data_IF_146356483608
#
_entry.id   IF_146356483608
#
_cell.length_a   1.000
_cell.length_b   1.000
_cell.length_c   1.000
_cell.angle_alpha   90.00
_cell.angle_beta   90.00
_cell.angle_gamma   90.00
#
_symmetry.space_group_name_H-M   'P 1'
#
loop_
_entity.id
_entity.type
_entity.pdbx_description
1 polymer ?
#
# COMPACT_ATOMS: atom_id res chain seq x y z
N UNK A 1 -23.19 16.24 -8.19
CA UNK A 1 -24.32 16.68 -8.55
C UNK A 1 -24.95 17.24 -7.18
N UNK A 2 -24.68 16.95 -5.86
CA UNK A 2 -24.90 17.45 -4.64
C UNK A 2 -24.32 18.27 -3.84
N UNK A 3 -23.24 18.55 -4.76
CA UNK A 3 -22.33 19.93 -3.69
C UNK A 3 -22.28 20.88 -3.90
N UNK A 4 -23.55 21.56 -4.99
CA UNK A 4 -23.50 22.75 -5.07
C UNK A 4 -24.84 23.51 -5.13
N UNK A 5 -25.79 22.57 -4.25
CA UNK A 5 -27.00 23.33 -3.02
C UNK A 5 -26.31 23.34 -1.48
N UNK A 6 -26.63 24.65 -1.38
CA UNK A 6 -26.13 24.92 0.24
C UNK A 6 -27.01 23.99 0.68
N UNK A 7 -26.30 23.23 1.56
CA UNK A 7 -26.90 22.08 1.99
C UNK A 7 -26.72 22.99 4.04
N UNK A 8 -27.54 23.33 3.79
CA UNK A 8 -28.37 24.04 5.55
C UNK A 8 -28.59 22.43 6.41
N UNK A 9 -28.02 22.71 7.39
CA UNK A 9 -27.88 22.12 8.89
C UNK A 9 -27.72 20.43 8.04
N UNK A 10 -26.71 19.63 6.93
CA UNK A 10 -26.77 18.47 6.78
C UNK A 10 -25.39 18.18 7.75
N UNK A 11 -25.21 17.05 8.37
CA UNK A 11 -24.25 16.27 8.44
C UNK A 11 -23.17 15.50 7.68
N UNK A 12 -22.22 16.17 6.82
CA UNK A 12 -21.25 15.75 6.07
C UNK A 12 -20.28 14.46 6.09
N UNK A 13 -20.03 13.66 5.86
CA UNK A 13 -18.80 12.85 6.48
C UNK A 13 -18.38 12.34 4.84
N UNK A 14 -17.26 12.61 4.86
CA UNK A 14 -15.67 12.43 4.08
C UNK A 14 -15.21 11.48 4.38
N UNK A 15 -14.76 10.43 3.79
CA UNK A 15 -13.33 9.88 3.94
C UNK A 15 -12.39 9.90 2.69
N UNK A 16 -11.28 10.56 3.72
CA UNK A 16 -9.83 10.76 2.68
C UNK A 16 -10.46 11.54 1.55
N UNK A 17 -10.37 13.04 1.44
CA UNK A 17 -11.34 13.43 0.60
C UNK A 17 -9.52 14.23 -0.02
N UNK A 18 -8.29 14.28 0.20
CA UNK A 18 -7.37 14.48 -0.20
C UNK A 18 -6.78 13.49 -0.66
N UNK A 19 -6.63 11.99 -0.88
CA UNK A 19 -6.30 10.90 -1.54
C UNK A 19 -5.95 11.75 -3.15
N UNK A 20 -4.55 11.50 -3.63
CA UNK A 20 -4.64 11.87 -4.97
C UNK A 20 -4.31 13.11 -5.18
N UNK A 21 -4.77 13.81 -4.30
CA UNK A 21 -4.36 15.55 -4.50
C UNK A 21 -3.01 16.10 -4.28
N UNK A 22 -2.85 17.17 -5.06
CA UNK A 22 -1.39 17.60 -4.88
C UNK A 22 -1.48 18.68 -3.90
N UNK A 23 -0.57 18.86 -3.14
CA UNK A 23 -0.76 19.69 -1.62
C UNK A 23 -1.23 21.69 -2.10
N UNK A 24 -1.08 21.93 -3.22
CA UNK A 24 -1.67 22.88 -3.80
C UNK A 24 -3.40 23.00 -4.15
N UNK A 25 -3.75 22.20 -4.16
CA UNK A 25 -4.79 21.79 -4.19
C UNK A 25 -6.16 21.48 -2.93
N UNK A 26 -5.12 20.53 -2.24
CA UNK A 26 -5.58 20.63 -0.44
C UNK A 26 -6.11 21.82 0.35
N UNK A 27 -5.05 23.29 -0.34
CA UNK A 27 -5.37 24.01 -0.09
C UNK A 27 -7.17 25.22 -0.47
N UNK A 28 -7.52 24.13 -1.64
CA UNK A 28 -8.91 24.60 -2.41
C UNK A 28 -10.24 23.67 -1.43
N UNK A 29 -9.75 22.82 -1.29
CA UNK A 29 -10.33 21.80 -0.85
C UNK A 29 -10.57 22.55 0.54
N UNK A 30 -9.92 22.95 1.54
CA UNK A 30 -9.83 23.60 2.65
C UNK A 30 -11.20 24.81 3.00
N UNK A 31 -10.77 25.33 2.02
CA UNK A 31 -11.58 26.84 1.28
C UNK A 31 -13.09 26.33 1.34
N UNK A 32 -13.19 25.54 0.62
CA UNK A 32 -14.69 24.64 0.33
C UNK A 32 -14.90 24.06 1.64
N UNK A 33 -14.20 22.74 2.44
CA UNK A 33 -14.79 22.42 3.67
C UNK A 33 -15.22 23.66 4.78
N UNK A 34 -14.67 24.48 5.12
CA UNK A 34 -14.83 25.71 5.82
C UNK A 34 -15.89 26.47 5.21
N UNK A 35 -16.06 26.74 3.88
CA UNK A 35 -17.65 27.57 3.70
C UNK A 35 -18.46 26.35 3.71
N UNK A 36 -18.49 25.03 3.43
CA UNK A 36 -19.92 24.19 3.56
C UNK A 36 -19.86 24.27 5.19
N UNK A 37 -18.87 24.27 6.69
CA UNK A 37 -19.02 24.61 7.61
C UNK A 37 -20.03 25.57 7.77
N UNK A 38 -19.25 27.29 7.36
CA UNK A 38 -20.17 28.77 7.93
C UNK A 38 -21.27 28.85 6.97
N UNK A 39 -21.75 27.80 6.49
CA UNK A 39 -23.07 27.41 5.87
C UNK A 39 -23.59 26.78 6.58
N UNK A 40 -23.61 26.67 7.78
CA UNK A 40 -24.60 25.84 9.19
C UNK A 40 -24.73 24.04 9.02
N UNK A 41 -23.68 23.83 8.00
CA UNK A 41 -23.42 21.94 7.77
C UNK A 41 -22.21 21.78 9.09
N UNK A 42 -22.75 20.52 9.59
CA UNK A 42 -21.44 19.49 10.15
C UNK A 42 -20.47 18.98 9.42
N UNK A 43 -19.20 18.96 9.14
CA UNK A 43 -18.34 18.53 8.49
C UNK A 43 -17.71 17.24 9.13
N UNK A 44 -17.48 16.28 9.24
CA UNK A 44 -17.10 15.15 9.87
C UNK A 44 -15.88 14.73 8.30
N UNK A 45 -14.52 14.82 9.02
CA UNK A 45 -13.23 14.21 7.90
C UNK A 45 -12.75 13.36 8.76
N UNK A 46 -12.45 12.27 7.79
CA UNK A 46 -11.74 11.04 7.94
C UNK A 46 -10.38 11.11 7.15
N UNK A 47 -9.04 12.00 7.81
CA UNK A 47 -7.93 11.90 7.38
C UNK A 47 -6.64 11.83 7.65
N UNK A 48 -5.71 11.94 6.91
CA UNK A 48 -3.83 11.78 7.66
C UNK A 48 -3.19 12.97 7.17
N UNK A 49 -3.68 13.58 6.07
CA UNK A 49 -3.10 14.70 5.64
C UNK A 49 -2.84 15.99 6.74
N UNK A 50 -1.37 16.32 6.66
CA UNK A 50 -0.91 17.56 7.90
C UNK A 50 -1.57 18.75 7.87
N UNK A 51 -2.13 19.17 6.38
CA UNK A 51 -2.79 20.30 6.09
C UNK A 51 -4.24 20.15 6.87
N UNK A 52 -4.72 19.35 6.63
CA UNK A 52 -6.26 19.16 6.99
C UNK A 52 -6.03 19.09 8.47
N UNK A 53 -5.58 18.48 9.26
CA UNK A 53 -5.51 17.97 10.14
C UNK A 53 -5.20 19.23 11.34
N UNK A 54 -4.24 20.27 10.76
CA UNK A 54 -3.87 21.51 11.12
C UNK A 54 -5.13 22.70 11.17
N UNK A 55 -5.72 22.54 9.90
CA UNK A 55 -6.51 23.70 9.77
C UNK A 55 -8.02 23.33 10.37
N UNK A 56 -8.02 21.79 11.11
CA UNK A 56 -9.56 21.34 11.44
C UNK A 56 -9.46 22.42 12.85
N UNK A 57 -11.12 22.24 13.34
CA UNK A 57 -11.51 22.88 14.32
C UNK A 57 -11.54 22.11 15.37
N UNK A 58 -11.68 21.39 15.28
CA UNK A 58 -11.64 20.39 16.59
C UNK A 58 -11.18 18.89 15.78
N UNK A 59 -10.52 18.45 16.60
CA UNK A 59 -9.70 17.10 16.10
C UNK A 59 -9.97 15.76 17.35
N UNK A 60 -9.98 14.62 16.49
CA UNK A 60 -10.27 13.04 17.05
C UNK A 60 -9.45 12.46 16.39
N UNK A 61 -8.42 11.79 17.80
CA UNK A 61 -7.88 11.17 17.30
C UNK A 61 -8.01 9.77 18.25
N UNK A 62 -7.97 8.53 17.34
CA UNK A 62 -8.15 6.81 17.68
C UNK A 62 -7.08 6.41 17.60
N UNK A 63 -6.69 5.54 18.60
CA UNK A 63 -5.68 4.19 18.59
C UNK A 63 -5.61 3.78 20.06
N UNK A 64 -4.37 3.20 20.65
CA UNK A 64 -2.96 3.61 20.47
C UNK A 64 -2.73 2.92 18.79
N UNK A 65 -3.16 1.52 18.41
CA UNK A 65 -3.03 1.31 17.30
C UNK A 65 -3.91 0.68 15.74
N UNK A 66 -3.82 0.16 15.35
CA UNK A 66 -5.13 -0.75 14.43
C UNK A 66 -5.09 -2.00 14.50
N UNK A 67 -6.27 -2.02 14.09
CA UNK A 67 -7.33 -3.12 14.22
C UNK A 67 -7.84 -3.21 15.95
N UNK A 68 -7.05 -4.53 16.47
CA UNK A 68 -7.90 -4.49 17.72
C UNK A 68 -7.45 -4.19 19.03
N UNK A 69 -6.14 -3.43 18.19
CA UNK A 69 -5.31 -2.51 19.46
C UNK A 69 -5.59 -0.92 19.38
N UNK A 70 -6.73 -0.89 18.23
CA UNK A 70 -7.41 -0.09 17.91
C UNK A 70 -8.62 0.78 18.67
N UNK A 71 -9.28 1.29 18.32
CA UNK A 71 -10.82 1.77 18.65
C UNK A 71 -11.10 2.70 19.92
N UNK A 72 -9.73 3.16 20.74
CA UNK A 72 -9.79 4.15 21.99
C UNK A 72 -10.07 5.12 21.12
N UNK A 73 -10.64 6.17 22.05
CA UNK A 73 -10.25 7.70 21.45
C UNK A 73 -9.33 8.40 22.75
N UNK A 74 -7.91 8.72 21.69
CA UNK A 74 -6.65 9.15 22.65
C UNK A 74 -6.83 10.76 22.70
N UNK A 75 -7.39 11.48 22.04
CA UNK A 75 -7.67 12.70 22.29
C UNK A 75 -8.60 13.22 21.70
N UNK A 76 -9.72 14.42 22.22
CA UNK A 76 -10.65 14.89 21.52
C UNK A 76 -10.37 16.67 21.75
N UNK A 77 -10.27 17.42 20.82
CA UNK A 77 -9.76 18.81 21.20
C UNK A 77 -9.56 20.12 20.00
N UNK A 78 -9.06 20.83 20.18
CA UNK A 78 -8.40 21.53 18.87
C UNK A 78 -6.82 20.67 18.71
N UNK A 79 -6.36 20.61 17.60
CA UNK A 79 -5.27 20.69 16.57
C UNK A 79 -4.16 21.12 17.66
N UNK A 80 -4.09 22.23 18.56
CA UNK A 80 -3.02 22.71 19.34
C UNK A 80 -3.03 21.96 20.47
N UNK A 81 -4.05 21.71 21.13
CA UNK A 81 -3.79 20.81 22.34
C UNK A 81 -3.27 19.52 22.23
N UNK A 82 -3.60 19.09 20.96
CA UNK A 82 -3.11 16.95 20.34
C UNK A 82 -1.68 17.35 20.41
N UNK A 83 -1.08 18.41 20.37
CA UNK A 83 0.17 18.90 20.13
C UNK A 83 1.14 19.06 21.57
N UNK A 84 0.05 18.65 22.80
CA UNK A 84 0.53 18.20 24.54
C UNK A 84 0.58 16.82 24.76
N UNK A 85 -0.43 16.34 24.06
CA UNK A 85 -0.82 15.02 24.83
C UNK A 85 0.11 13.74 23.84
N UNK A 86 1.25 13.01 25.04
CA UNK A 86 2.43 12.16 24.53
C UNK A 86 2.01 10.80 24.10
N UNK A 87 0.86 10.68 23.88
CA UNK A 87 0.20 9.24 24.07
C UNK A 87 -1.01 9.31 22.38
N UNK A 88 -0.51 10.22 21.86
CA UNK A 88 -1.24 10.60 20.31
C UNK A 88 -0.24 10.31 19.12
N UNK A 89 0.05 9.42 18.81
CA UNK A 89 0.74 9.70 17.44
C UNK A 89 1.03 10.98 16.45
N UNK A 90 -0.37 11.12 16.16
CA UNK A 90 -0.82 12.29 15.53
C UNK A 90 -0.43 13.31 16.46
N UNK A 91 -0.19 13.38 17.47
CA UNK A 91 0.31 14.56 18.57
C UNK A 91 1.77 14.83 18.28
N UNK A 92 2.47 13.50 17.81
CA UNK A 92 3.93 13.84 17.31
C UNK A 92 4.25 14.21 16.31
N UNK A 93 3.13 13.64 15.47
CA UNK A 93 3.48 14.10 14.12
C UNK A 93 3.57 15.73 14.28
N UNK A 94 1.98 16.29 14.87
CA UNK A 94 2.31 17.61 15.06
C UNK A 94 3.49 18.81 15.57
N UNK A 95 3.81 17.40 16.69
CA UNK A 95 5.40 18.07 17.06
C UNK A 95 6.37 18.21 16.32
N UNK A 96 6.29 17.57 15.37
CA UNK A 96 7.34 16.89 14.57
C UNK A 96 8.58 16.37 15.17
N UNK A 97 8.24 15.31 16.35
CA UNK A 97 8.81 14.34 17.27
C UNK A 97 8.48 13.11 16.48
N UNK A 98 8.20 12.56 15.69
CA UNK A 98 8.15 11.07 14.49
C UNK A 98 9.67 10.92 14.29
N UNK A 99 9.94 9.65 14.18
CA UNK A 99 11.29 9.40 14.17
C UNK A 99 12.02 9.94 12.39
N UNK A 100 13.12 9.81 12.79
CA UNK A 100 13.48 10.36 11.13
C UNK A 100 13.86 9.16 10.58
N UNK A 101 13.39 9.13 9.17
CA UNK A 101 14.09 8.16 8.16
C UNK A 101 15.58 7.81 8.10
N UNK A 102 16.31 6.62 9.25
CA UNK A 102 17.71 7.00 9.17
C UNK A 102 18.40 6.47 8.15
N UNK A 103 18.75 6.77 6.98
CA UNK A 103 19.30 6.48 5.61
C UNK A 103 20.15 7.43 5.32
N UNK A 104 21.01 7.46 4.93
CA UNK A 104 21.51 8.53 4.70
C UNK A 104 21.38 8.65 2.47
N UNK A 105 20.98 9.28 1.78
CA UNK A 105 20.99 9.35 0.68
C UNK A 105 22.03 8.74 -0.56
N UNK A 106 21.72 8.43 -1.55
CA UNK A 106 22.39 7.61 -2.27
C UNK A 106 22.81 9.00 -2.95
N UNK A 107 24.23 9.44 -3.04
CA UNK A 107 24.90 10.39 -3.91
C UNK A 107 24.98 9.88 -5.65
N UNK A 108 24.04 10.41 -6.36
CA UNK A 108 23.99 9.85 -7.70
C UNK A 108 25.20 11.00 -8.56
N UNK A 109 26.01 10.62 -9.32
CA UNK A 109 27.21 10.98 -9.91
C UNK A 109 26.92 10.97 -11.19
N UNK A 110 27.55 11.76 -12.39
CA UNK A 110 27.38 12.07 -13.65
C UNK A 110 27.52 10.41 -14.39
N UNK A 111 28.44 9.15 -13.33
CA UNK A 111 28.35 8.22 -14.27
C UNK A 111 27.60 7.34 -13.73
N UNK A 112 26.93 7.13 -12.94
CA UNK A 112 25.74 6.87 -12.42
C UNK A 112 25.15 6.02 -13.43
N UNK A 113 24.83 4.59 -13.23
CA UNK A 113 23.81 4.06 -13.96
C UNK A 113 22.12 4.74 -14.27
N UNK A 114 21.73 4.62 -15.37
CA UNK A 114 20.62 5.46 -15.47
C UNK A 114 19.73 4.74 -16.41
N UNK A 115 18.50 4.97 -16.42
CA UNK A 115 17.42 4.68 -17.69
C UNK A 115 16.66 5.69 -18.30
N UNK A 116 16.87 5.51 -19.48
CA UNK A 116 16.66 7.11 -20.31
C UNK A 116 15.54 6.87 -21.28
N UNK A 117 14.62 7.44 -20.76
CA UNK A 117 13.04 7.22 -21.85
C UNK A 117 13.06 8.56 -22.94
N UNK A 118 13.44 7.82 -23.97
CA UNK A 118 13.06 8.86 -25.32
C UNK A 118 11.75 9.37 -25.51
N UNK A 119 11.87 10.69 -26.35
CA UNK A 119 10.49 11.21 -26.38
C UNK A 119 9.17 10.59 -26.47
N UNK A 120 8.48 10.30 -25.07
CA UNK A 120 7.60 9.77 -24.76
C UNK A 120 6.15 11.05 -24.47
N UNK A 121 5.23 10.15 -25.07
CA UNK A 121 4.24 11.34 -25.93
C UNK A 121 2.80 10.85 -25.95
N UNK A 122 2.53 9.60 -24.49
CA UNK A 122 1.17 8.97 -24.48
C UNK A 122 0.36 10.23 -24.00
N UNK A 123 -1.02 10.47 -24.15
CA UNK A 123 -1.77 11.38 -23.25
C UNK A 123 -1.08 12.64 -23.90
N UNK A 124 -1.06 13.53 -22.38
CA UNK A 124 -0.42 14.89 -22.43
C UNK A 124 0.99 15.24 -22.56
N UNK A 125 1.75 13.89 -22.71
CA UNK A 125 2.75 14.23 -22.17
C UNK A 125 3.50 15.22 -23.67
N UNK A 126 4.82 15.91 -23.76
CA UNK A 126 5.01 16.92 -25.13
C UNK A 126 6.62 16.15 -24.83
N UNK A 127 6.70 15.15 -25.96
CA UNK A 127 8.02 14.70 -25.88
C UNK A 127 8.96 14.60 -25.20
N UNK A 128 8.73 13.92 -24.07
CA UNK A 128 9.62 14.35 -23.13
C UNK A 128 10.63 12.90 -23.20
N UNK A 129 11.77 13.62 -22.83
CA UNK A 129 13.41 13.01 -22.74
C UNK A 129 14.04 13.16 -21.30
N UNK A 130 13.62 12.00 -20.58
CA UNK A 130 14.35 11.91 -19.21
C UNK A 130 15.38 10.65 -18.92
N UNK A 131 16.34 11.12 -18.21
CA UNK A 131 17.03 10.03 -17.43
C UNK A 131 16.87 10.19 -16.16
N UNK A 132 16.26 8.98 -15.68
CA UNK A 132 16.18 8.42 -14.51
C UNK A 132 17.43 7.40 -14.17
N UNK A 133 17.66 7.58 -12.64
CA UNK A 133 19.21 6.58 -12.33
C UNK A 133 18.95 5.84 -11.56
N UNK A 134 19.64 4.94 -11.77
CA UNK A 134 19.52 3.34 -11.12
C UNK A 134 19.79 3.00 -9.89
N UNK A 135 20.07 2.57 -9.00
CA UNK A 135 20.81 2.26 -7.65
C UNK A 135 20.52 3.20 -6.60
N UNK A 136 19.02 4.12 -6.89
CA UNK A 136 18.42 5.06 -5.81
C UNK A 136 16.93 5.53 -6.09
N UNK A 137 17.06 6.24 -5.05
CA UNK A 137 15.09 5.90 -5.07
C UNK A 137 14.60 7.35 -5.72
N UNK A 138 14.11 7.02 -6.84
CA UNK A 138 13.83 8.20 -7.76
C UNK A 138 11.78 8.70 -6.86
N UNK A 139 11.55 10.20 -6.82
CA UNK A 139 10.43 10.52 -6.59
C UNK A 139 9.97 11.27 -8.08
N UNK A 140 8.62 10.95 -8.28
CA UNK A 140 7.89 11.49 -9.57
C UNK A 140 6.76 12.43 -9.30
N UNK A 141 6.74 13.56 -8.95
CA UNK A 141 6.04 14.30 -8.28
C UNK A 141 5.01 15.46 -9.57
N UNK A 142 4.15 16.28 -9.03
CA UNK A 142 3.54 17.20 -9.77
C UNK A 142 2.42 17.27 -9.69
N UNK A 143 1.76 18.24 -10.21
CA UNK A 143 -0.01 18.34 -10.05
C UNK A 143 -0.87 17.09 -10.42
N UNK A 144 -1.66 16.69 -9.86
CA UNK A 144 -2.72 15.86 -10.41
C UNK A 144 -3.29 15.84 -12.32
N UNK A 145 -2.85 15.15 -12.86
CA UNK A 145 -3.00 14.89 -14.75
C UNK A 145 -2.35 16.04 -14.99
N UNK A 146 -0.83 15.91 -14.69
CA UNK A 146 0.33 16.45 -15.47
C UNK A 146 1.27 15.36 -16.20
N UNK A 147 0.59 14.14 -16.05
CA UNK A 147 1.52 13.34 -17.06
C UNK A 147 2.39 11.97 -15.89
N UNK A 148 2.36 12.13 -15.29
CA UNK A 148 3.03 11.46 -13.95
C UNK A 148 2.68 9.74 -13.96
N UNK A 149 1.63 9.40 -14.10
CA UNK A 149 1.02 7.46 -14.34
C UNK A 149 1.57 7.20 -16.15
N UNK A 150 1.16 8.52 -16.65
CA UNK A 150 1.10 7.95 -18.11
C UNK A 150 2.75 8.22 -18.75
N UNK A 151 3.75 8.51 -17.99
CA UNK A 151 4.79 8.49 -17.79
C UNK A 151 5.62 7.15 -17.54
N UNK A 152 5.63 6.54 -16.26
CA UNK A 152 5.90 6.09 -15.37
C UNK A 152 4.65 4.44 -15.50
N UNK A 153 3.57 4.90 -15.62
CA UNK A 153 2.88 3.49 -15.51
C UNK A 153 2.89 3.00 -16.53
N UNK A 154 2.19 4.06 -18.00
CA UNK A 154 1.54 3.74 -18.83
C UNK A 154 2.63 3.42 -19.76
N UNK A 155 3.78 4.05 -20.00
CA UNK A 155 5.38 4.40 -20.75
C UNK A 155 6.10 3.10 -20.43
N UNK A 156 6.67 3.49 -19.46
CA UNK A 156 8.02 2.90 -18.60
C UNK A 156 7.59 1.28 -18.64
N UNK A 157 6.84 1.40 -17.10
CA UNK A 157 6.35 -0.36 -17.18
C UNK A 157 6.34 -1.29 -18.08
N UNK A 158 5.56 -0.72 -19.52
CA UNK A 158 5.11 -1.73 -20.40
C UNK A 158 6.10 -2.13 -21.09
N UNK A 159 7.13 -1.18 -21.73
CA UNK A 159 8.32 -1.30 -22.14
C UNK A 159 9.92 -1.95 -21.22
N UNK A 160 9.76 -1.89 -20.18
CA UNK A 160 10.43 -2.43 -19.17
C UNK A 160 10.15 -4.14 -19.14
N UNK A 161 8.42 -4.24 -19.12
CA UNK A 161 8.05 -5.48 -18.69
C UNK A 161 8.11 -6.39 -19.84
N UNK A 162 8.33 -5.55 -21.13
CA UNK A 162 8.23 -6.19 -22.56
C UNK A 162 9.58 -7.18 -22.76
N UNK A 163 10.57 -5.87 -22.16
CA UNK A 163 11.74 -6.75 -22.27
C UNK A 163 12.78 -7.72 -21.75
N UNK A 164 11.94 -7.56 -20.23
CA UNK A 164 12.24 -8.37 -18.98
C UNK A 164 11.24 -10.10 -18.72
N UNK A 165 10.30 -9.88 -19.44
CA UNK A 165 9.03 -11.10 -18.97
C UNK A 165 9.25 -11.62 -20.66
N UNK A 166 9.63 -10.84 -21.63
CA UNK A 166 9.83 -12.21 -22.85
C UNK A 166 8.20 -12.68 -23.41
N UNK A 167 7.30 -11.94 -22.97
CA UNK A 167 5.88 -12.81 -23.33
C UNK A 167 4.98 -11.54 -23.84
N UNK A 168 3.80 -12.14 -24.85
CA UNK A 168 2.77 -11.52 -25.79
C UNK A 168 2.32 -10.84 -25.13
N UNK A 169 1.81 -10.62 -24.11
CA UNK A 169 0.82 -9.53 -23.87
C UNK A 169 1.65 -8.59 -23.80
N UNK A 170 3.11 -8.35 -23.07
CA UNK A 170 3.62 -7.18 -22.47
C UNK A 170 4.20 -6.43 -23.92
N UNK A 171 4.39 -7.64 -25.16
CA UNK A 171 4.69 -6.73 -26.03
C UNK A 171 3.91 -6.00 -26.82
N UNK A 172 2.59 -6.17 -26.72
CA UNK A 172 1.63 -5.27 -27.41
C UNK A 172 1.59 -3.88 -26.51
N UNK A 173 1.57 -3.94 -25.21
CA UNK A 173 1.23 -2.98 -24.08
C UNK A 173 2.77 -1.97 -24.41
N UNK A 174 3.88 -2.54 -24.83
CA UNK A 174 4.99 -1.66 -24.97
C UNK A 174 4.83 -1.09 -26.20
N UNK A 175 4.14 -1.70 -27.65
CA UNK A 175 3.89 -0.84 -28.70
C UNK A 175 2.69 0.80 -28.21
N UNK A 176 2.00 0.73 -27.02
CA UNK A 176 0.77 1.47 -26.83
C UNK A 176 1.58 2.55 -26.06
N UNK A 177 2.99 2.47 -25.86
CA UNK A 177 3.48 3.37 -24.70
C UNK A 177 3.95 4.53 -25.56
N UNK A 178 3.67 5.04 -26.84
CA UNK A 178 4.39 5.81 -27.35
C UNK A 178 5.34 6.59 -27.04
N UNK A 179 6.32 6.22 -27.08
CA UNK A 179 7.81 6.18 -26.86
C UNK A 179 8.51 6.06 -27.88
N UNK A 180 9.82 6.61 -28.48
CA UNK A 180 10.90 6.48 -29.13
C UNK A 180 12.24 5.16 -28.53
N UNK A 181 11.67 4.54 -27.21
CA UNK A 181 12.18 3.54 -26.60
C UNK A 181 13.24 4.11 -25.21
N UNK A 182 13.18 3.39 -24.79
CA UNK A 182 13.78 3.02 -23.54
C UNK A 182 15.16 2.66 -23.05
N UNK A 183 16.34 3.65 -23.30
CA UNK A 183 17.96 3.04 -23.25
C UNK A 183 18.22 2.74 -21.63
N UNK A 184 19.01 1.44 -21.76
CA UNK A 184 19.75 1.29 -20.42
C UNK A 184 19.07 0.28 -20.06
N UNK A 185 17.90 -0.56 -20.66
CA UNK A 185 16.68 -1.63 -20.06
C UNK A 185 17.80 -2.73 -19.26
N UNK A 186 18.45 -2.89 -20.35
CA UNK A 186 19.48 -3.73 -20.04
C UNK A 186 20.57 -4.28 -18.59
N UNK A 187 20.13 -3.72 -18.06
CA UNK A 187 20.29 -3.20 -16.54
C UNK A 187 19.42 -4.17 -15.94
N UNK A 188 18.44 -3.99 -15.92
CA UNK A 188 17.17 -4.07 -15.13
C UNK A 188 16.76 -5.73 -15.65
N UNK A 189 16.56 -6.39 -14.53
CA UNK A 189 16.65 -8.08 -14.60
C UNK A 189 15.16 -8.51 -13.97
N UNK A 190 14.46 -7.78 -13.53
CA UNK A 190 13.23 -7.73 -12.87
C UNK A 190 12.10 -7.04 -12.91
N UNK A 191 11.08 -6.21 -13.48
CA UNK A 191 10.35 -5.45 -12.82
C UNK A 191 8.92 -5.45 -11.95
N UNK A 192 8.99 -5.15 -11.18
CA UNK A 192 7.50 -4.96 -10.24
C UNK A 192 6.73 -3.74 -9.97
N UNK A 193 5.49 -3.63 -9.91
CA UNK A 193 4.92 -2.86 -9.98
C UNK A 193 3.71 -3.12 -8.61
N UNK A 194 3.47 -1.79 -7.93
CA UNK A 194 3.07 -1.96 -7.13
C UNK A 194 1.79 -0.65 -6.69
N UNK A 195 0.99 -1.14 -7.31
CA UNK A 195 -0.82 -0.40 -7.53
C UNK A 195 -1.37 0.09 -6.63
N UNK A 196 -2.51 0.48 -6.64
CA UNK A 196 -3.44 0.24 -4.78
C UNK A 196 -4.77 -0.23 -5.69
N UNK A 197 -4.32 -1.13 -6.42
CA UNK A 197 -5.37 -2.36 -7.40
C UNK A 197 -5.53 -3.20 -5.95
N UNK A 198 -6.88 -3.26 -5.59
CA UNK A 198 -7.60 -4.37 -4.34
C UNK A 198 -6.44 -5.69 -4.87
N UNK A 199 -6.32 -6.04 -3.36
CA UNK A 199 -5.22 -7.24 -3.26
C UNK A 199 -6.51 -8.37 -3.38
N UNK A 200 -6.64 -9.06 -4.64
CA UNK A 200 -7.20 -10.09 -5.28
C UNK A 200 -8.69 -10.52 -4.90
N UNK A 201 -9.61 -10.54 -6.29
CA UNK A 201 -10.90 -10.16 -6.11
C UNK A 201 -11.95 -10.94 -5.37
N UNK A 202 -10.96 -12.14 -4.92
CA UNK A 202 -11.74 -13.50 -4.47
C UNK A 202 -11.69 -13.52 -2.92
N UNK A 203 -12.10 -13.79 -2.28
CA UNK A 203 -12.13 -14.23 -0.02
C UNK A 203 -11.31 -15.13 -0.35
N UNK A 204 -10.62 -16.27 -0.90
CA UNK A 204 -10.11 -17.08 -1.26
C UNK A 204 -8.36 -16.47 -0.38
N UNK A 205 -8.03 -15.45 -0.88
CA UNK A 205 -6.75 -14.44 -0.67
C UNK A 205 -6.90 -14.12 0.65
N UNK A 206 -6.19 -14.23 1.16
CA UNK A 206 -5.79 -13.67 2.62
C UNK A 206 -4.26 -14.13 2.74
N UNK A 207 -3.75 -13.19 4.07
CA UNK A 207 -2.68 -13.04 4.37
C UNK A 207 -1.35 -14.20 4.42
N UNK A 208 -1.92 -15.44 4.67
CA UNK A 208 -1.44 -16.76 4.67
C UNK A 208 -0.64 -17.14 3.19
N UNK A 209 -2.06 -16.69 2.49
CA UNK A 209 -1.55 -17.16 0.76
C UNK A 209 -0.93 -16.15 0.36
N UNK A 210 -0.67 -14.82 0.30
CA UNK A 210 -0.25 -13.40 0.05
C UNK A 210 1.58 -13.73 0.38
N UNK A 211 1.75 -14.41 1.65
CA UNK A 211 3.08 -14.77 2.57
C UNK A 211 3.32 -15.27 1.77
N UNK A 212 2.81 -16.19 1.29
CA UNK A 212 3.37 -17.83 0.70
C UNK A 212 3.52 -18.99 1.89
N UNK A 213 3.19 -18.60 2.71
CA UNK A 213 3.31 -19.78 4.35
C UNK A 213 2.36 -20.87 4.34
N UNK A 214 1.09 -20.33 3.01
CA UNK A 214 0.35 -21.68 3.84
C UNK A 214 0.42 -23.31 3.13
N UNK A 215 1.93 -22.97 2.13
CA UNK A 215 1.80 -24.37 2.23
C UNK A 215 2.74 -24.86 2.87
N UNK A 216 3.51 -24.16 3.41
CA UNK A 216 4.26 -24.80 4.56
C UNK A 216 3.59 -25.09 5.62
N UNK A 217 2.82 -24.10 6.49
CA UNK A 217 1.82 -24.20 7.19
C UNK A 217 1.27 -25.41 7.20
N UNK A 218 0.89 -25.76 5.81
CA UNK A 218 -0.32 -27.09 5.55
C UNK A 218 0.47 -28.24 5.36
N UNK A 219 1.59 -28.04 5.20
CA UNK A 219 2.99 -29.54 5.08
C UNK A 219 3.43 -29.66 7.00
N UNK A 220 2.74 -29.04 7.70
CA UNK A 220 3.54 -28.75 9.14
C UNK A 220 2.37 -30.30 9.99
N UNK A 221 1.17 -29.80 9.45
CA UNK A 221 -0.19 -30.91 10.10
C UNK A 221 -0.13 -31.84 9.51
N UNK A 222 0.09 -32.07 7.83
CA UNK A 222 0.60 -33.73 7.48
C UNK A 222 1.72 -34.58 8.77
N UNK A 223 2.45 -33.64 9.20
CA UNK A 223 3.18 -34.20 10.21
C UNK A 223 2.75 -35.14 11.82
N UNK A 224 1.32 -34.32 11.77
CA UNK A 224 1.40 -34.79 12.94
C UNK A 224 -0.08 -36.66 12.92
N UNK A 225 0.85 -36.89 14.12
CA UNK A 225 0.39 -38.47 14.24
C UNK A 225 -1.42 -38.33 13.98
N UNK A 226 -2.48 -38.00 14.08
CA UNK A 226 -3.14 -37.92 13.99
C UNK A 226 -3.55 -37.44 12.52
N UNK A 227 -3.00 -36.94 11.70
CA UNK A 227 -3.06 -36.91 10.03
C UNK A 227 -2.66 -37.93 9.41
N UNK A 228 -1.26 -38.58 10.12
CA UNK A 228 -0.78 -39.43 9.64
C UNK A 228 -1.66 -41.10 10.11
N UNK A 229 -2.20 -41.76 11.16
CA UNK A 229 -2.60 -42.31 11.27
C UNK A 229 -3.70 -42.15 10.04
N UNK A 230 -4.72 -41.19 9.89
CA UNK A 230 -5.20 -41.01 8.65
C UNK A 230 -5.55 -40.77 7.33
N UNK A 231 -4.12 -40.87 6.93
CA UNK A 231 -3.38 -40.86 5.87
C UNK A 231 -4.20 -39.17 5.23
N UNK A 232 -4.33 -38.25 5.72
CA UNK A 232 -4.34 -36.82 5.03
C UNK A 232 -3.35 -35.95 4.42
N UNK A 233 -3.18 -35.73 3.81
CA UNK A 233 -2.52 -34.97 2.57
C UNK A 233 -2.47 -33.59 2.87
N UNK A 234 -1.40 -32.72 2.38
CA UNK A 234 -1.74 -31.57 2.52
C UNK A 234 -2.63 -30.68 1.81
N UNK A 235 -3.66 -31.06 0.88
CA UNK A 235 -5.06 -30.97 -0.17
C UNK A 235 -5.90 -30.68 1.06
N UNK A 236 -5.75 -31.63 1.96
CA UNK A 236 -6.63 -31.73 3.55
C UNK A 236 -6.59 -30.45 4.25
N UNK A 237 -5.74 -30.06 3.54
CA UNK A 237 -5.44 -28.51 5.07
C UNK A 237 -5.61 -27.15 4.12
N UNK A 238 -6.11 -27.68 3.09
CA UNK A 238 -6.37 -26.04 1.71
C UNK A 238 -8.03 -26.05 2.39
N UNK A 239 -8.17 -25.24 2.19
CA UNK A 239 -9.11 -24.33 1.82
C UNK A 239 -9.87 -23.36 0.38
N UNK A 240 -8.59 -23.78 -0.23
CA UNK A 240 -8.69 -23.34 -1.57
C UNK A 240 -9.52 -24.54 -2.55
N UNK A 241 -8.70 -25.61 -2.18
CA UNK A 241 -8.98 -27.39 -2.98
C UNK A 241 -8.83 -28.07 -1.94
N UNK A 242 -9.80 -29.83 -2.68
CA UNK A 242 -9.26 -30.60 -1.27
C UNK A 242 -10.70 -30.82 -0.48
N UNK A 243 -10.56 -31.84 0.01
CA UNK A 243 -12.23 -32.48 0.99
C UNK A 243 -12.29 -31.96 2.05
N UNK A 244 -11.20 -31.38 2.45
CA UNK A 244 -11.44 -31.03 4.21
C UNK A 244 -11.69 -29.27 3.90
N UNK A 245 -12.35 -28.90 3.57
CA UNK A 245 -13.05 -27.64 3.35
C UNK A 245 -14.43 -27.85 3.67
N UNK A 246 -14.96 -26.88 3.81
CA UNK A 246 -16.15 -26.26 4.36
C UNK A 246 -16.79 -26.33 3.14
N UNK A 247 -17.89 -27.65 2.52
CA UNK A 247 -18.58 -27.70 1.55
C UNK A 247 -20.11 -26.91 1.35
N UNK A 248 -20.46 -25.69 2.31
CA UNK A 248 -20.89 -25.22 2.64
C UNK A 248 -21.13 -23.83 1.91
N UNK A 249 -19.73 -23.39 1.97
CA UNK A 249 -19.08 -21.80 1.78
C UNK A 249 -17.62 -22.59 0.88
N UNK A 250 -17.59 -23.59 0.32
CA UNK A 250 -16.50 -23.97 -0.64
C UNK A 250 -15.03 -23.50 -0.27
N UNK A 251 -14.82 -23.21 1.39
CA UNK A 251 -13.62 -22.89 1.66
C UNK A 251 -13.49 -21.37 1.89
N UNK A 252 -14.12 -20.40 1.51
CA UNK A 252 -14.07 -19.04 1.74
C UNK A 252 -14.42 -18.54 2.90
N UNK A 253 -15.42 -19.27 3.96
CA UNK A 253 -15.61 -18.70 5.24
C UNK A 253 -16.82 -18.14 5.34
N UNK A 254 -16.99 -17.74 4.10
CA UNK A 254 -17.99 -16.59 4.35
C UNK A 254 -19.31 -16.35 3.59
N UNK A 255 -20.34 -16.09 3.21
CA UNK A 255 -21.42 -15.88 2.41
C UNK A 255 -21.79 -14.53 1.62
N UNK A 256 -22.26 -14.36 0.51
CA UNK A 256 -22.78 -13.34 0.19
C UNK A 256 -24.09 -13.14 0.02
N UNK A 257 -24.91 -12.64 0.61
CA UNK A 257 -26.09 -12.01 0.65
C UNK A 257 -26.45 -10.74 -0.08
N UNK A 258 -27.09 -10.94 -1.22
CA UNK A 258 -27.54 -10.03 -2.19
C UNK A 258 -28.86 -9.51 -1.35
N UNK A 259 -28.47 -7.96 -1.68
CA UNK A 259 -29.61 -6.84 -1.36
C UNK A 259 -30.55 -6.51 -2.01
N UNK A 260 -31.93 -6.00 -2.26
CA UNK A 260 -32.41 -5.10 -3.35
C UNK A 260 -32.18 -4.17 -3.51
N UNK A 261 -31.59 -3.12 -2.18
CA UNK A 261 -31.55 -1.53 -2.26
C UNK A 261 -30.46 -1.18 -1.65
N UNK A 262 -29.34 -2.25 -1.06
CA UNK A 262 -28.08 -1.76 -0.39
C UNK A 262 -27.32 -2.46 -1.00
N UNK A 263 -26.17 -2.06 -1.05
CA UNK A 263 -24.72 -3.13 -1.62
C UNK A 263 -24.76 -4.56 -1.25
N UNK A 264 -24.37 -5.50 -1.30
CA UNK A 264 -24.32 -6.82 -1.40
C UNK A 264 -23.74 -6.70 0.02
N UNK A 265 -24.17 -7.55 0.91
CA UNK A 265 -23.67 -7.95 2.07
C UNK A 265 -23.02 -9.39 2.16
N UNK A 266 -21.56 -9.32 3.50
CA UNK A 266 -20.64 -10.73 3.30
C UNK A 266 -20.87 -11.26 4.38
N UNK A 267 -21.30 -11.99 4.78
CA UNK A 267 -21.61 -13.10 6.25
C UNK A 267 -20.78 -14.00 6.49
N UNK A 268 -20.41 -14.41 7.47
CA UNK A 268 -19.94 -15.44 8.37
C UNK A 268 -20.68 -16.51 7.99
N UNK A 269 -19.88 -18.00 7.36
CA UNK A 269 -20.67 -19.34 7.04
C UNK A 269 -21.14 -19.72 7.88
N UNK A 270 -22.19 -20.15 8.01
CA UNK A 270 -23.06 -20.96 9.32
C UNK A 270 -22.77 -21.76 9.41
N UNK A 271 -22.07 -22.69 8.79
CA UNK A 271 -21.98 -24.34 8.62
C UNK A 271 -20.84 -24.18 9.50
N UNK A 272 -19.75 -23.59 8.75
CA UNK A 272 -18.32 -23.27 9.54
C UNK A 272 -18.40 -22.44 10.68
N UNK A 273 -18.88 -21.24 10.43
CA UNK A 273 -18.87 -20.34 11.22
C UNK A 273 -16.92 -19.58 10.99
N UNK A 274 -17.15 -19.66 10.10
CA UNK A 274 -16.03 -18.54 9.21
C UNK A 274 -14.70 -19.52 9.02
N UNK A 275 -14.74 -20.59 9.62
CA UNK A 275 -13.20 -21.29 9.90
C UNK A 275 -12.80 -22.15 8.77
N UNK A 276 -13.96 -21.98 7.63
CA UNK A 276 -13.07 -22.52 6.20
C UNK A 276 -13.21 -24.26 6.08
N UNK A 277 -13.07 -24.69 7.39
CA UNK A 277 -12.90 -25.98 7.12
C UNK A 277 -13.94 -26.93 7.69
N UNK A 278 -14.15 -28.58 7.39
CA UNK A 278 -15.31 -29.74 7.61
C UNK A 278 -14.52 -29.19 9.19
N UNK A 279 -15.81 -30.62 10.07
CA UNK A 279 -15.13 -30.67 11.60
C UNK A 279 -14.08 -32.30 11.74
N UNK A 280 -13.66 -32.85 10.59
CA UNK A 280 -12.84 -33.78 10.67
C UNK A 280 -11.26 -32.79 10.71
N UNK A 281 -10.58 -32.39 9.42
CA UNK A 281 -9.65 -31.42 9.66
C UNK A 281 -9.84 -30.79 10.46
N UNK A 282 -10.78 -29.90 11.30
CA UNK A 282 -10.20 -28.81 12.33
C UNK A 282 -10.43 -29.68 14.08
N UNK A 283 -10.42 -31.23 13.78
CA UNK A 283 -10.33 -31.83 14.97
C UNK A 283 -8.71 -32.27 14.48
N UNK A 284 -7.73 -31.86 14.11
CA UNK A 284 -6.49 -32.44 13.75
C UNK A 284 -5.50 -30.93 14.54
N UNK A 285 -4.31 -31.12 15.52
CA UNK A 285 -3.88 -30.50 16.33
C UNK A 285 -2.26 -30.32 15.87
N UNK A 286 -2.06 -29.11 16.19
CA UNK A 286 -0.66 -29.05 16.22
C UNK A 286 -0.32 -27.69 16.83
N UNK A 287 0.40 -28.34 18.24
CA UNK A 287 0.84 -27.64 19.26
C UNK A 287 -0.61 -27.27 19.86
N UNK A 288 -1.27 -27.76 19.93
CA UNK A 288 -2.89 -27.82 20.62
C UNK A 288 -3.72 -26.98 19.71
N UNK A 289 -3.24 -26.16 18.48
CA UNK A 289 -4.11 -25.54 17.50
C UNK A 289 -4.66 -26.15 16.40
N UNK A 290 -5.91 -26.21 15.64
CA UNK A 290 -6.41 -26.64 14.38
C UNK A 290 -5.56 -25.70 13.48
N UNK A 291 -5.96 -26.20 12.35
CA UNK A 291 -5.29 -25.93 11.03
C UNK A 291 -6.26 -24.25 10.54
N UNK A 292 -7.67 -24.12 11.54
CA UNK A 292 -8.46 -22.98 11.39
C UNK A 292 -7.90 -22.12 12.41
N UNK A 293 -7.57 -22.65 13.77
CA UNK A 293 -6.95 -21.86 14.81
C UNK A 293 -5.49 -20.86 14.37
N UNK A 294 -4.90 -21.85 13.65
CA UNK A 294 -3.75 -20.79 13.07
C UNK A 294 -4.20 -19.58 12.04
N UNK A 295 -5.35 -20.07 11.37
CA UNK A 295 -5.65 -18.74 10.39
C UNK A 295 -6.23 -17.47 11.00
N UNK A 296 -6.77 -17.38 12.40
CA UNK A 296 -7.05 -16.90 13.74
C UNK A 296 -6.07 -16.08 14.07
N UNK A 297 -5.19 -16.94 14.12
CA UNK A 297 -3.59 -15.65 15.07
C UNK A 297 -3.40 -15.00 14.19
N UNK A 298 -3.35 -13.90 15.23
CA UNK A 298 -2.81 -12.36 14.97
C UNK A 298 -1.31 -12.62 13.86
N UNK A 299 -0.97 -11.68 13.50
CA UNK A 299 0.62 -12.26 12.64
C UNK A 299 1.92 -11.88 13.56
N UNK A 300 1.84 -11.27 14.59
CA UNK A 300 2.04 -10.72 15.85
C UNK A 300 2.27 -12.58 16.76
N UNK A 301 1.15 -12.72 16.79
CA UNK A 301 1.10 -14.03 17.85
C UNK A 301 1.73 -15.52 16.49
N UNK A 302 1.50 -15.51 15.12
CA UNK A 302 1.85 -16.27 14.53
C UNK A 302 3.49 -16.37 14.08
N UNK A 303 4.28 -14.97 14.10
CA UNK A 303 5.35 -15.20 14.63
C UNK A 303 6.23 -15.53 15.78
N UNK A 304 5.74 -15.47 16.50
CA UNK A 304 5.91 -15.79 17.62
C UNK A 304 5.38 -17.47 17.64
N UNK A 305 4.05 -17.89 17.59
CA UNK A 305 4.58 -19.46 17.44
C UNK A 305 5.40 -20.14 16.47
N UNK A 306 5.89 -19.42 15.43
CA UNK A 306 6.52 -19.97 14.25
C UNK A 306 7.80 -19.44 14.33
N UNK A 307 8.41 -19.31 15.71
CA UNK A 307 9.40 -18.69 16.35
C UNK A 307 10.71 -19.88 15.78
N UNK A 308 10.17 -20.87 15.72
CA UNK A 308 11.48 -22.36 15.44
C UNK A 308 11.68 -22.14 13.80
N UNK A 309 10.51 -22.08 13.29
CA UNK A 309 10.26 -22.63 11.89
C UNK A 309 11.19 -21.48 11.03
N UNK A 310 12.55 -20.74 11.09
CA UNK A 310 12.95 -19.67 10.42
C UNK A 310 12.30 -19.32 9.42
N UNK A 311 12.27 -19.99 8.16
CA UNK A 311 11.67 -19.59 7.43
C UNK A 311 10.30 -18.91 7.42
N UNK A 312 9.32 -19.57 8.09
CA UNK A 312 7.98 -18.79 8.42
C UNK A 312 7.69 -17.41 9.57
N UNK A 313 9.16 -17.51 10.35
CA UNK A 313 8.94 -16.43 11.03
C UNK A 313 9.71 -15.28 10.64
N UNK A 314 11.01 -15.91 10.27
CA UNK A 314 11.33 -14.60 8.71
C UNK A 314 10.55 -13.42 8.27
N UNK A 315 9.32 -14.51 7.31
CA UNK A 315 8.14 -14.24 6.50
C UNK A 315 7.29 -13.28 7.34
N UNK A 316 6.99 -14.15 8.41
CA UNK A 316 5.86 -13.12 9.18
C UNK A 316 6.43 -11.71 10.24
N UNK A 317 7.46 -11.84 10.38
CA UNK A 317 8.62 -10.62 11.06
C UNK A 317 8.27 -9.45 9.91
N UNK A 318 8.67 -9.67 8.48
CA UNK A 318 8.49 -8.91 7.89
C UNK A 318 7.14 -8.47 7.41
N UNK A 319 5.91 -9.23 7.86
CA UNK A 319 4.75 -8.63 7.52
C UNK A 319 4.24 -7.63 8.85
N UNK A 320 5.09 -8.05 9.89
CA UNK A 320 4.70 -7.61 11.26
C UNK A 320 5.39 -6.17 11.39
N UNK A 321 6.80 -6.20 10.59
CA UNK A 321 7.46 -4.49 10.97
C UNK A 321 6.96 -3.92 10.02
N UNK A 322 6.01 -4.39 8.95
CA UNK A 322 5.56 -2.85 7.88
C UNK A 322 4.45 -2.81 8.69
N UNK A 323 3.87 -2.92 9.58
CA UNK A 323 2.72 -2.55 10.81
C UNK A 323 1.41 -3.04 10.60
N UNK A 324 1.59 -4.53 9.99
CA UNK A 324 0.01 -5.53 9.64
C UNK A 324 0.32 -6.48 10.80
N UNK A 325 1.26 -6.36 12.10
CA UNK A 325 0.95 -7.32 12.81
C UNK A 325 -0.42 -7.97 13.83
N UNK A 326 -1.57 -6.84 13.06
CA UNK A 326 -2.83 -6.76 14.10
C UNK A 326 -3.32 -7.64 12.82
N UNK A 327 -3.51 -7.71 11.88
CA UNK A 327 -4.16 -8.74 10.81
C UNK A 327 -4.36 -9.93 11.11
N UNK A 328 -5.34 -11.10 11.31
CA UNK A 328 -5.13 -12.48 11.35
C UNK A 328 -4.81 -12.88 9.98
N UNK A 329 -4.14 -14.35 10.00
CA UNK A 329 -3.72 -14.67 8.89
C UNK A 329 -4.55 -15.09 7.92
N UNK A 330 -5.96 -15.58 8.41
CA UNK A 330 -6.77 -16.10 7.57
C UNK A 330 -7.95 -14.51 7.16
N UNK A 331 -7.36 -13.90 7.37
CA UNK A 331 -8.59 -12.45 6.81
C UNK A 331 -8.50 -12.22 5.59
N UNK A 332 -9.72 -12.11 5.15
CA UNK A 332 -9.93 -12.28 3.23
C UNK A 332 -9.46 -10.69 2.82
N UNK A 333 -8.44 -10.72 1.91
CA UNK A 333 -7.88 -9.83 1.02
C UNK A 333 -8.88 -8.65 0.93
N UNK A 334 -9.55 -8.52 0.60
CA UNK A 334 -11.34 -7.80 0.13
C UNK A 334 -11.34 -7.42 1.39
N UNK A 335 -11.21 -7.54 2.50
CA UNK A 335 -11.30 -6.86 3.75
C UNK A 335 -10.33 -5.56 4.11
N UNK A 336 -9.38 -5.48 2.98
CA UNK A 336 -7.93 -4.81 3.53
C UNK A 336 -8.56 -3.48 2.94
N UNK A 337 -8.05 -2.05 3.64
CA UNK A 337 -7.88 -1.11 3.33
C UNK A 337 -6.81 -1.19 1.86
N UNK A 338 -7.06 0.39 1.38
CA UNK A 338 -5.86 0.57 0.43
C UNK A 338 -4.17 0.47 1.15
N UNK A 339 -4.38 0.82 1.91
CA UNK A 339 -3.03 1.20 2.82
C UNK A 339 -2.75 -0.59 3.36
N UNK A 340 -3.37 -1.10 3.75
CA UNK A 340 -2.83 -2.41 4.10
C UNK A 340 -2.41 -3.39 3.03
N UNK A 341 -3.44 -2.63 2.11
CA UNK A 341 -3.31 -4.09 0.75
C UNK A 341 -1.98 -3.54 0.31
N UNK A 342 -1.18 -2.48 0.40
CA UNK A 342 -0.58 -2.11 -0.51
C UNK A 342 0.90 -2.30 0.84
N UNK A 343 0.72 -1.96 1.61
CA UNK A 343 1.84 -3.06 2.57
C UNK A 343 1.86 -4.40 2.92
N UNK A 344 0.98 -4.92 2.46
CA UNK A 344 0.87 -6.70 2.18
C UNK A 344 1.48 -7.30 0.85
N UNK A 345 1.79 -6.00 -0.20
CA UNK A 345 2.28 -6.55 -1.28
C UNK A 345 3.64 -6.13 -1.21
N UNK A 346 4.27 -4.95 -0.70
CA UNK A 346 5.17 -5.00 -0.35
C UNK A 346 6.14 -5.67 0.34
N UNK A 347 5.39 -6.18 1.93
CA UNK A 347 5.72 -7.08 2.69
C UNK A 347 6.52 -8.60 2.07
N UNK A 348 5.47 -8.84 1.10
CA UNK A 348 5.53 -10.18 0.27
C UNK A 348 6.74 -9.82 -0.81
N UNK A 349 7.14 -9.00 -1.36
CA UNK A 349 8.72 -8.57 -1.98
C UNK A 349 9.63 -9.06 -0.87
N UNK A 350 9.58 -8.20 0.21
CA UNK A 350 10.65 -8.36 1.17
C UNK A 350 10.94 -9.60 1.62
N UNK A 351 10.00 -10.34 1.60
CA UNK A 351 9.92 -11.43 2.74
C UNK A 351 10.61 -12.29 1.58
N UNK A 352 10.49 -11.48 0.32
CA UNK A 352 11.15 -13.09 -0.77
C UNK A 352 12.27 -11.94 -1.47
N UNK A 353 13.27 -12.43 -0.93
CA UNK A 353 14.81 -11.31 -1.04
C UNK A 353 15.22 -11.90 -2.72
N UNK A 354 15.94 -11.31 -3.48
CA UNK A 354 16.31 -11.84 -5.09
C UNK A 354 17.79 -11.12 -4.87
N UNK A 355 18.38 -11.87 -5.36
CA UNK A 355 19.73 -11.22 -6.09
C UNK A 355 19.74 -10.63 -7.27
N UNK A 356 18.41 -10.66 -8.02
CA UNK A 356 18.30 -10.10 -9.78
C UNK A 356 18.32 -8.19 -9.16
N UNK A 357 18.85 -7.79 -9.91
CA UNK A 357 18.18 -6.15 -10.11
C UNK A 357 17.11 -6.12 -10.50
N UNK A 358 16.24 -5.76 -9.34
CA UNK A 358 14.69 -5.44 -9.57
C UNK A 358 14.86 -4.04 -9.64
N UNK A 359 13.43 -3.53 -10.60
CA UNK A 359 13.10 -1.81 -10.82
C UNK A 359 11.84 -2.20 -10.17
N UNK A 360 11.59 -1.07 -8.70
CA UNK A 360 10.27 -1.18 -8.22
C UNK A 360 9.27 -0.19 -8.51
N UNK A 361 8.61 -0.22 -9.11
CA UNK A 361 7.85 0.85 -9.30
C UNK A 361 6.39 0.96 -8.64
N UNK A 362 6.09 2.27 -7.84
CA UNK A 362 5.04 2.25 -7.33
C UNK A 362 3.79 3.43 -7.24
N UNK A 363 3.17 3.07 -7.48
CA UNK A 363 1.91 4.38 -7.41
C UNK A 363 1.19 5.15 -5.91
N UNK A 364 1.35 6.54 -5.73
CA UNK A 364 1.01 6.96 -4.25
C UNK A 364 0.99 5.81 -3.11
N UNK A 365 2.07 5.30 -2.23
CA UNK A 365 2.12 4.35 -1.88
C UNK A 365 2.19 4.80 -0.36
N UNK A 366 2.19 6.29 0.14
CA UNK A 366 1.26 6.78 0.99
C UNK A 366 -0.09 7.39 0.90
N UNK A 367 -0.79 7.04 0.01
CA UNK A 367 -2.31 7.46 0.16
C UNK A 367 -3.39 6.26 1.16
N UNK A 368 -3.99 7.44 1.65
CA UNK A 368 -4.22 6.34 3.20
C UNK A 368 -3.88 6.30 3.99
N UNK A 369 -2.21 6.70 4.36
CA UNK A 369 -1.22 6.16 5.18
C UNK A 369 -1.06 7.64 6.63
N UNK A 370 -1.47 7.12 7.80
CA UNK A 370 -0.90 8.12 8.73
C UNK A 370 0.27 8.22 8.69
N UNK A 371 0.90 9.90 9.04
CA UNK A 371 2.37 10.10 8.49
C UNK A 371 2.86 9.04 9.31
N UNK A 372 3.06 8.36 10.68
CA UNK A 372 3.48 7.31 11.20
C UNK A 372 4.20 6.32 10.84
N UNK A 373 3.44 5.88 9.74
CA UNK A 373 2.98 4.49 9.04
C UNK A 373 3.85 5.00 7.32
N UNK A 374 4.16 6.09 7.31
CA UNK A 374 4.62 6.40 6.22
C UNK A 374 5.82 6.55 6.73
N UNK A 375 6.31 6.92 7.29
CA UNK A 375 8.01 6.68 7.97
C UNK A 375 8.25 5.48 8.13
N UNK A 376 7.50 4.50 8.57
CA UNK A 376 7.42 2.99 8.50
C UNK A 376 7.96 2.44 6.89
N UNK A 377 7.07 3.01 6.04
CA UNK A 377 7.18 2.61 4.88
C UNK A 377 8.40 3.30 4.40
N UNK A 378 8.74 3.69 4.18
CA UNK A 378 9.85 4.76 4.12
C UNK A 378 11.19 3.86 4.28
N UNK A 379 11.39 3.24 5.66
CA UNK A 379 12.32 2.59 5.86
C UNK A 379 12.52 1.17 5.03
N UNK A 380 11.56 0.49 4.88
CA UNK A 380 11.48 -0.57 3.97
C UNK A 380 11.90 -0.12 2.79
N UNK A 381 10.86 0.74 1.94
CA UNK A 381 11.62 1.19 0.57
C UNK A 381 12.92 1.76 0.48
N UNK A 382 13.88 2.25 1.56
CA UNK A 382 15.39 2.24 1.87
C UNK A 382 15.67 1.01 1.77
N UNK A 383 15.76 0.14 2.72
CA UNK A 383 15.67 -1.18 2.87
C UNK A 383 16.23 -1.97 1.20
N UNK A 384 14.98 -2.08 0.06
CA UNK A 384 15.62 -2.22 -1.24
C UNK A 384 16.64 -1.60 -1.69
N UNK A 385 16.41 0.00 -1.58
CA UNK A 385 17.58 0.36 -2.02
C UNK A 385 18.75 0.24 -1.70
N UNK A 386 18.94 0.13 -0.91
CA UNK A 386 20.17 -0.58 0.00
C UNK A 386 20.94 -1.77 -0.26
N UNK A 387 19.60 -2.54 -0.37
CA UNK A 387 20.20 -3.82 -1.21
C UNK A 387 20.43 -4.15 -2.93
N UNK A 388 20.48 -2.59 -2.88
CA UNK A 388 21.28 -2.41 -4.86
C UNK A 388 20.05 -2.32 -5.48
N UNK A 389 18.67 -2.19 -5.15
CA UNK A 389 17.19 -2.42 -6.18
C UNK A 389 17.42 -0.97 -6.49
N UNK A 390 16.59 -0.65 -7.65
CA UNK A 390 16.42 0.54 -8.42
C UNK A 390 14.69 1.06 -7.58
N UNK A 391 14.04 2.26 -7.91
CA UNK A 391 12.86 2.66 -6.76
C UNK A 391 12.44 3.60 -7.97
N UNK A 392 10.94 3.90 -8.31
CA UNK A 392 10.73 4.98 -9.36
C UNK A 392 8.94 4.71 -8.15
N UNK A 393 9.01 5.80 -7.53
CA UNK A 393 8.06 6.19 -6.44
C UNK A 393 6.88 7.38 -7.51
N UNK A 394 5.35 7.36 -7.68
CA UNK A 394 4.83 8.38 -8.07
C UNK A 394 4.62 8.85 -6.69
N UNK A 395 4.55 10.00 -6.40
CA UNK A 395 4.12 11.08 -4.44
C UNK A 395 4.03 12.17 -4.89
N UNK A 396 2.91 12.82 -4.05
CA UNK A 396 2.94 14.03 -3.30
C UNK A 396 2.77 14.55 -2.00
N UNK A 397 3.73 13.35 -1.27
CA UNK A 397 3.84 13.14 0.02
C UNK A 397 4.85 14.06 -0.03
N UNK A 398 4.75 15.33 1.13
CA UNK A 398 6.38 15.93 1.00
C UNK A 398 7.23 15.37 1.70
N UNK A 399 7.12 14.41 2.86
CA UNK A 399 8.24 13.55 3.55
C UNK A 399 9.10 12.51 2.72
N UNK A 400 7.98 11.62 1.57
CA UNK A 400 8.37 10.95 0.75
C UNK A 400 9.46 11.47 -0.41
N UNK A 401 9.24 12.78 -0.55
CA UNK A 401 9.61 13.70 -2.03
C UNK A 401 10.76 14.09 -1.41
N UNK A 402 10.87 14.61 -0.10
CA UNK A 402 12.26 15.24 0.77
C UNK A 402 12.97 13.93 0.88
N UNK A 403 12.31 12.90 1.39
CA UNK A 403 12.94 11.53 1.59
C UNK A 403 13.62 10.71 0.28
N UNK A 404 14.08 11.53 -0.99
CA UNK A 404 13.71 10.64 -2.11
C UNK A 404 16.00 10.80 -2.54
N UNK A 405 16.43 10.41 -3.32
CA UNK A 405 17.65 10.66 -3.66
C UNK A 405 17.47 11.51 -5.03
N UNK A 406 16.33 11.38 -5.88
CA UNK A 406 16.08 12.20 -7.56
C UNK A 406 14.25 12.11 -7.32
N UNK A 407 14.52 13.78 -7.64
CA UNK A 407 13.27 14.29 -7.72
C UNK A 407 13.04 14.34 -9.11
N UNK A 408 11.65 13.84 -9.63
CA UNK A 408 11.33 14.25 -11.56
C UNK A 408 10.25 15.27 -11.15
N UNK A 409 9.97 16.33 -11.27
CA UNK A 409 8.65 16.88 -11.51
C UNK A 409 7.95 17.10 -12.80
N UNK A 410 6.87 17.03 -13.00
CA UNK A 410 5.71 16.89 -14.45
C UNK A 410 4.94 18.05 -13.71
N UNK A 411 4.64 19.20 -15.10
CA UNK A 411 4.24 20.08 -14.90
C UNK A 411 4.20 21.01 -16.11
N UNK A 412 4.20 22.50 -16.26
CA UNK A 412 3.77 23.09 -15.04
C UNK A 412 2.27 23.13 -14.23
N UNK A 413 1.40 22.32 -15.39
CA UNK A 413 0.09 22.13 -15.08
C UNK A 413 -0.66 20.66 -15.12
N UNK A 414 -2.16 21.02 -15.31
CA UNK A 414 -2.52 19.53 -15.68
C UNK A 414 -2.78 19.47 -16.71
N UNK A 415 -3.50 18.42 -17.70
CA UNK A 415 -4.27 18.24 -18.87
C UNK A 415 -3.00 18.79 -19.88
N UNK A 416 -3.57 19.61 -20.83
CA UNK A 416 -3.06 20.17 -22.04
C UNK A 416 -1.65 20.93 -21.76
N UNK A 417 -1.79 21.51 -20.32
CA UNK A 417 -1.05 22.38 -20.18
C UNK A 417 0.07 22.00 -19.10
N UNK A 418 0.23 20.60 -18.77
CA UNK A 418 0.87 19.11 -18.42
C UNK A 418 1.86 18.94 -19.33
N UNK A 419 2.78 17.83 -19.18
CA UNK A 419 3.39 16.82 -19.52
C UNK A 419 4.84 17.09 -20.27
N UNK A 420 4.71 18.51 -19.18
CA UNK A 420 6.70 18.67 -19.78
C UNK A 420 7.19 18.52 -17.75
N UNK A 421 8.57 18.45 -18.36
CA UNK A 421 9.85 18.55 -17.24
C UNK A 421 9.98 19.82 -16.83
N UNK A 422 9.62 19.76 -15.05
CA UNK A 422 9.34 21.29 -14.34
C UNK A 422 11.24 21.20 -14.14
N UNK A 423 11.36 20.43 -13.29
CA UNK A 423 12.96 19.77 -12.53
C UNK A 423 12.97 18.44 -12.83
N UNK A 424 14.04 18.47 -12.45
CA UNK A 424 15.32 16.99 -12.47
C UNK A 424 16.31 17.22 -11.46
N UNK A 425 16.51 16.45 -10.66
CA UNK A 425 17.67 16.90 -9.78
C UNK A 425 17.53 16.01 -8.30
N UNK A 426 18.71 16.59 -7.65
CA UNK A 426 18.75 15.84 -6.06
C UNK A 426 17.24 16.64 -4.83
N UNK A 427 17.39 16.14 -4.20
CA UNK A 427 16.28 17.64 -2.93
C UNK A 427 16.75 18.80 -2.89
N UNK A 428 17.75 18.89 -2.88
CA UNK A 428 18.36 20.09 -2.28
C UNK A 428 18.32 21.19 -3.27
N UNK A 429 18.23 21.05 -4.69
CA UNK A 429 17.99 22.28 -5.85
C UNK A 429 16.19 22.42 -5.94
N UNK A 430 15.59 21.49 -4.95
CA UNK A 430 13.78 21.48 -5.67
C UNK A 430 13.33 22.14 -4.57
N UNK A 431 12.72 23.51 -5.05
CA UNK A 431 11.98 24.41 -4.57
C UNK A 431 10.25 24.28 -5.06
N UNK A 432 9.79 23.25 -4.29
CA UNK A 432 8.67 23.25 -4.45
C UNK A 432 7.99 25.03 -4.53
N UNK A 433 6.93 24.90 -5.11
CA UNK A 433 6.27 26.36 -5.22
C UNK A 433 5.05 26.35 -4.07
N UNK A 434 4.97 24.73 -3.60
CA UNK A 434 4.27 24.52 -2.59
C UNK A 434 4.94 24.39 -1.15
N UNK A 435 6.27 24.18 -1.22
CA UNK A 435 7.16 24.23 -0.07
C UNK A 435 7.59 25.71 0.67
N UNK A 436 6.58 26.58 0.84
CA UNK A 436 6.99 27.50 1.86
C UNK A 436 7.36 27.51 2.92
N UNK A 437 8.98 26.64 3.27
CA UNK A 437 9.74 26.46 4.32
C UNK A 437 10.44 28.14 4.69
#
# INVERSE_FOLDING_TARGET
ASLSSPLYGACLILDEPTAGLHPRDTQKLLITLHRLRDSGSTVIVVEHDGDVIRAADWLIDLGPGAGADGGQLLFAGTPSNAREHAQSPTGDYLRGALPAVETAPVVIHSKSQKLTIRNARLNNLKNVSIDLPLHCFVCVTGVSGSGKSSLITDTLLPVVSAAVMQNSDAATAAADARCDGVDGIEQIQRVVSLDQSPLGRSSRSCIATLCGIWNDVRRLFTKTREARMRGFTSQHFSFNSGEGRCRDCRGTGTRLVRMSFLPDAVISCPSCNGLRFNPIVRSIRFRDHSVADILKMRIDEAAEFFREFQKLHGVLDTFRSVGLGYLTLGQPASTFSGGEAQRAKLASELASPTSLHTLYLLDEPTSGLHPADVVCLMQHLRALVSAGHSMVVIEHNADVICGSDWILDIGPDSAEQGGRIVFAGPPGGFSSPATGR
#
